data_IF_968669836208
#
_entry.id   IF_968669836208
#
_cell.length_a   1.000
_cell.length_b   1.000
_cell.length_c   1.000
_cell.angle_alpha   90.00
_cell.angle_beta   90.00
_cell.angle_gamma   90.00
#
_symmetry.space_group_name_H-M   'P 1'
#
loop_
_entity.id
_entity.type
_entity.pdbx_description
1 polymer ?
#
# COMPACT_ATOMS: atom_id res chain seq x y z
N UNK A 1 -4.22 15.71 -23.22
CA UNK A 1 -3.37 16.25 -21.66
C UNK A 1 -3.63 15.46 -20.61
N UNK A 2 -4.75 15.68 -19.80
CA UNK A 2 -5.20 14.96 -18.66
C UNK A 2 -5.13 13.58 -18.37
N UNK A 3 -5.65 12.81 -19.70
CA UNK A 3 -4.78 11.45 -19.98
C UNK A 3 -3.31 11.06 -19.77
N UNK A 4 -2.35 12.06 -20.89
CA UNK A 4 -1.44 11.58 -20.94
C UNK A 4 -0.48 11.62 -19.15
N UNK A 5 -1.02 12.77 -18.65
CA UNK A 5 -0.69 12.90 -17.42
C UNK A 5 -0.86 11.62 -16.30
N UNK A 6 -2.35 11.24 -16.55
CA UNK A 6 -2.79 10.50 -15.69
C UNK A 6 -1.44 8.83 -15.84
N UNK A 7 -1.57 8.73 -17.60
CA UNK A 7 -0.70 7.56 -17.83
C UNK A 7 0.82 7.85 -17.13
N UNK A 8 1.30 8.79 -17.28
CA UNK A 8 2.48 8.84 -16.96
C UNK A 8 2.84 8.87 -15.50
N UNK A 9 1.87 9.13 -14.72
CA UNK A 9 1.67 9.65 -13.20
C UNK A 9 1.73 7.82 -12.56
N UNK A 10 0.62 7.27 -13.47
CA UNK A 10 0.01 5.89 -13.13
C UNK A 10 1.11 4.88 -13.45
N UNK A 11 2.12 5.30 -14.56
CA UNK A 11 2.96 4.33 -14.98
C UNK A 11 4.04 4.33 -13.51
N UNK A 12 4.73 5.36 -13.42
CA UNK A 12 5.44 6.01 -12.25
C UNK A 12 4.79 5.03 -10.74
N UNK A 13 3.41 5.43 -10.46
CA UNK A 13 3.48 4.51 -9.25
C UNK A 13 2.85 3.36 -9.50
N UNK A 14 3.30 2.62 -10.62
CA UNK A 14 3.20 0.94 -10.87
C UNK A 14 4.45 0.59 -10.49
N UNK A 15 5.47 1.15 -11.12
CA UNK A 15 6.49 0.92 -10.96
C UNK A 15 7.20 0.73 -9.34
N UNK A 16 6.81 2.29 -8.40
CA UNK A 16 7.69 2.64 -7.37
C UNK A 16 6.77 1.64 -6.37
N UNK A 17 5.38 1.17 -6.52
CA UNK A 17 4.40 0.50 -6.00
C UNK A 17 5.07 -1.32 -5.65
N UNK A 18 5.27 -1.35 -7.38
CA UNK A 18 5.55 -2.97 -7.89
C UNK A 18 6.71 -3.13 -6.68
N UNK A 19 8.06 -2.49 -6.67
CA UNK A 19 9.01 -2.57 -6.22
C UNK A 19 9.08 -2.23 -4.41
N UNK A 20 7.85 -1.50 -4.03
CA UNK A 20 8.24 -1.43 -2.73
C UNK A 20 7.42 -2.44 -1.61
N UNK A 21 6.16 -2.96 -2.40
CA UNK A 21 5.74 -4.10 -1.55
C UNK A 21 6.16 -5.81 -2.26
N UNK A 22 6.84 -5.62 -3.25
CA UNK A 22 7.58 -6.77 -3.75
C UNK A 22 8.44 -7.27 -2.63
N UNK A 23 9.76 -5.94 -2.50
CA UNK A 23 10.61 -5.95 -1.54
C UNK A 23 10.34 -6.29 -0.47
N UNK A 24 9.23 -5.77 0.63
CA UNK A 24 8.80 -6.08 1.90
C UNK A 24 8.07 -7.04 1.89
N UNK A 25 7.55 -7.98 0.78
CA UNK A 25 7.39 -9.68 0.81
C UNK A 25 8.08 -10.11 0.81
N UNK A 26 9.44 -10.03 0.20
CA UNK A 26 10.61 -10.78 0.05
C UNK A 26 11.58 -10.61 1.62
N UNK A 27 11.40 -9.71 2.09
CA UNK A 27 11.75 -9.52 3.55
C UNK A 27 11.16 -10.31 4.78
N UNK A 28 9.81 -10.66 4.02
CA UNK A 28 9.29 -11.37 5.52
C UNK A 28 9.21 -12.93 5.39
N UNK A 29 9.75 -13.55 3.88
CA UNK A 29 10.19 -14.94 3.54
C UNK A 29 11.53 -14.90 3.85
N UNK A 30 12.27 -13.79 3.82
CA UNK A 30 13.87 -13.45 3.90
C UNK A 30 14.45 -14.31 5.68
N UNK A 31 13.26 -13.55 6.39
CA UNK A 31 13.31 -13.49 8.06
C UNK A 31 12.69 -15.05 8.21
N UNK A 32 11.81 -15.24 7.61
CA UNK A 32 11.22 -16.93 7.77
C UNK A 32 12.00 -17.66 7.96
N UNK A 33 12.61 -18.00 6.82
CA UNK A 33 13.48 -18.86 5.97
C UNK A 33 15.38 -18.73 6.17
N UNK A 34 15.72 -18.14 7.35
CA UNK A 34 17.24 -17.73 7.30
C UNK A 34 18.44 -18.71 6.67
N UNK A 35 17.95 -20.23 7.18
CA UNK A 35 18.94 -21.32 6.41
C UNK A 35 18.57 -21.44 4.72
N UNK A 36 18.55 -21.18 4.10
CA UNK A 36 18.19 -20.96 2.79
C UNK A 36 19.33 -19.99 2.04
N UNK A 37 19.37 -18.94 3.61
CA UNK A 37 20.74 -18.21 2.70
C UNK A 37 20.38 -16.95 1.65
N UNK A 38 19.40 -16.98 0.93
CA UNK A 38 19.10 -16.50 -0.13
C UNK A 38 19.35 -14.54 0.12
N UNK A 39 18.98 -13.73 -0.56
CA UNK A 39 19.13 -11.97 -0.53
C UNK A 39 18.13 -11.87 -0.68
N UNK A 40 17.46 -10.84 -0.17
CA UNK A 40 16.38 -10.16 -0.61
C UNK A 40 15.69 -9.67 -1.99
N UNK A 41 17.32 -9.53 -2.65
CA UNK A 41 17.11 -9.20 -4.12
C UNK A 41 16.52 -10.51 -4.53
N UNK A 42 17.33 -12.21 -4.36
CA UNK A 42 17.16 -13.53 -4.79
C UNK A 42 15.40 -13.64 -4.69
N UNK A 43 15.46 -13.53 -3.25
CA UNK A 43 13.68 -13.61 -3.51
C UNK A 43 13.07 -12.81 -3.66
N UNK A 44 13.28 -11.73 -4.12
CA UNK A 44 12.23 -10.70 -4.89
C UNK A 44 12.41 -11.31 -6.28
N UNK A 45 13.31 -11.68 -6.73
CA UNK A 45 13.14 -11.73 -8.01
C UNK A 45 12.05 -13.66 -8.18
N UNK A 46 12.69 -14.14 -7.51
CA UNK A 46 11.73 -15.41 -7.21
C UNK A 46 10.49 -15.04 -7.09
N UNK A 47 9.92 -14.73 -6.32
CA UNK A 47 8.71 -14.04 -5.31
C UNK A 47 7.66 -13.37 -6.79
N UNK A 48 8.58 -12.42 -7.47
CA UNK A 48 7.85 -11.43 -8.81
C UNK A 48 7.73 -12.40 -10.18
N UNK A 49 8.46 -13.72 -10.08
CA UNK A 49 8.72 -14.27 -11.34
C UNK A 49 7.59 -15.07 -10.88
N UNK A 50 7.24 -16.14 -9.86
CA UNK A 50 5.80 -16.94 -9.47
C UNK A 50 4.68 -15.94 -9.21
N UNK A 51 4.49 -14.91 -8.95
CA UNK A 51 3.45 -13.72 -9.44
C UNK A 51 2.77 -13.67 -10.65
N UNK A 52 4.50 -13.19 -11.84
CA UNK A 52 3.58 -13.10 -12.62
C UNK A 52 3.71 -14.37 -13.88
N UNK A 53 4.09 -15.53 -13.02
CA UNK A 53 3.51 -17.39 -13.96
C UNK A 53 2.26 -17.22 -13.43
N UNK A 54 1.66 -16.92 -12.32
CA UNK A 54 0.59 -17.66 -11.71
C UNK A 54 -0.48 -16.01 -12.60
N UNK A 55 -0.35 -14.68 -12.89
CA UNK A 55 -0.76 -14.01 -13.01
C UNK A 55 -1.32 -14.55 -14.74
N UNK A 56 -0.24 -14.60 -15.66
CA UNK A 56 -0.66 -15.15 -17.10
C UNK A 56 -1.29 -16.38 -17.07
N UNK A 57 -1.02 -17.53 -16.33
CA UNK A 57 -2.34 -18.80 -15.88
C UNK A 57 -3.29 -18.59 -15.53
N UNK A 58 -3.79 -17.33 -14.75
CA UNK A 58 -5.15 -17.24 -14.30
C UNK A 58 -5.22 -17.83 -13.04
N UNK A 59 -3.77 -18.13 -12.32
CA UNK A 59 -4.10 -19.05 -11.34
C UNK A 59 -4.08 -18.30 -9.72
N UNK A 60 -4.73 -16.66 -9.98
CA UNK A 60 -5.11 -16.40 -8.77
C UNK A 60 -7.08 -16.30 -7.95
N UNK A 61 -7.36 -17.11 -8.85
CA UNK A 61 -8.93 -17.25 -8.13
C UNK A 61 -8.50 -18.02 -6.37
N UNK A 62 -7.75 -18.84 -6.32
CA UNK A 62 -7.83 -19.58 -5.44
C UNK A 62 -7.22 -18.33 -3.80
N UNK A 63 -6.13 -17.28 -4.47
CA UNK A 63 -6.17 -16.31 -3.10
C UNK A 63 -7.30 -14.72 -3.29
N UNK A 64 -7.87 -15.22 -3.87
CA UNK A 64 -9.32 -14.06 -3.56
C UNK A 64 -10.13 -15.09 -2.74
N UNK A 65 -10.43 -16.18 -3.09
CA UNK A 65 -11.26 -17.22 -1.91
C UNK A 65 -10.56 -16.89 -0.31
N UNK A 66 -9.41 -17.02 -0.53
CA UNK A 66 -8.37 -17.20 0.98
C UNK A 66 -8.01 -15.66 1.41
N UNK A 67 -8.51 -14.26 0.61
CA UNK A 67 -7.63 -13.30 1.30
C UNK A 67 -8.67 -12.63 2.25
N UNK A 68 -10.21 -12.76 2.37
CA UNK A 68 -11.22 -12.79 3.45
C UNK A 68 -11.01 -13.30 4.78
N UNK A 69 -10.59 -14.79 4.59
CA UNK A 69 -9.90 -15.45 5.91
C UNK A 69 -8.92 -14.52 6.90
N UNK A 70 -7.72 -14.43 5.50
CA UNK A 70 -5.98 -13.75 5.72
C UNK A 70 -6.64 -12.53 6.49
N UNK A 71 -7.32 -11.41 5.84
CA UNK A 71 -7.85 -9.71 6.17
C UNK A 71 -8.46 -9.98 7.32
N UNK A 72 -9.89 -11.23 7.81
CA UNK A 72 -9.97 -11.43 9.20
C UNK A 72 -9.43 -11.88 10.26
N UNK A 73 -8.66 -12.84 9.87
CA UNK A 73 -7.45 -13.19 11.03
C UNK A 73 -6.45 -11.93 11.35
N UNK A 74 -5.67 -11.55 10.61
CA UNK A 74 -5.09 -10.51 10.50
C UNK A 74 -6.31 -8.59 11.44
N UNK A 75 -7.27 -8.73 11.39
CA UNK A 75 -7.83 -7.73 12.07
C UNK A 75 -8.14 -8.43 13.32
N UNK A 76 -8.88 -9.84 13.55
CA UNK A 76 -8.62 -10.62 15.16
C UNK A 76 -7.55 -10.19 15.41
N UNK A 77 -6.55 -10.62 15.12
CA UNK A 77 -5.19 -10.95 16.25
C UNK A 77 -4.36 -9.17 16.59
N UNK A 78 -4.85 -7.97 15.51
CA UNK A 78 -4.65 -6.70 15.65
C UNK A 78 -5.57 -5.90 16.57
N UNK A 79 -6.85 -6.56 16.87
CA UNK A 79 -7.55 -5.86 17.68
C UNK A 79 -7.56 -6.27 19.12
N UNK A 80 -7.00 -8.04 19.23
CA UNK A 80 -6.60 -8.62 20.12
C UNK A 80 -5.57 -7.77 20.83
N UNK A 81 -3.90 -7.83 19.92
CA UNK A 81 -2.64 -7.38 20.81
C UNK A 81 -3.06 -6.29 20.96
N UNK A 82 -3.82 -5.26 20.59
CA UNK A 82 -4.18 -3.83 21.29
C UNK A 82 -4.90 -3.74 22.14
N UNK A 83 -5.94 -4.66 22.35
CA UNK A 83 -6.94 -4.85 23.50
C UNK A 83 -6.31 -4.95 24.72
N UNK A 84 -5.43 -6.47 24.32
CA UNK A 84 -4.37 -6.50 25.67
C UNK A 84 -2.97 -5.67 25.78
N UNK A 85 -2.82 -4.89 24.71
CA UNK A 85 -1.69 -4.24 25.22
C UNK A 85 -2.16 -2.98 26.25
N UNK A 86 -3.20 -2.30 25.87
CA UNK A 86 -3.99 -1.45 26.54
C UNK A 86 -3.80 -1.28 28.11
N UNK A 87 -4.96 -3.09 27.94
CA UNK A 87 -4.91 -3.54 29.56
C UNK A 87 -3.38 -3.76 30.35
N UNK A 88 -2.39 -4.12 29.75
CA UNK A 88 -1.38 -4.42 30.84
C UNK A 88 -0.25 -3.21 30.92
N UNK A 89 -0.91 -1.95 30.09
CA UNK A 89 0.21 -0.76 30.38
C UNK A 89 1.03 -0.74 30.11
N UNK A 90 1.74 0.35 29.29
CA UNK A 90 2.82 0.29 28.78
C UNK A 90 3.86 0.73 29.82
N UNK A 91 5.30 0.00 29.41
CA UNK A 91 6.03 0.05 30.46
C UNK A 91 7.12 0.85 29.89
N UNK A 92 7.56 2.18 29.78
CA UNK A 92 8.18 2.94 29.52
C UNK A 92 9.72 2.42 29.93
N UNK A 93 10.39 2.72 28.96
CA UNK A 93 12.28 2.13 29.01
C UNK A 93 12.28 3.82 30.42
N UNK A 94 13.70 3.13 30.75
CA UNK A 94 14.37 4.03 32.00
C UNK A 94 14.79 5.19 31.26
N UNK A 95 15.19 5.36 29.82
CA UNK A 95 15.99 5.88 28.81
C UNK A 95 15.06 6.43 28.11
N UNK A 96 13.63 6.57 27.85
CA UNK A 96 12.72 6.77 26.92
C UNK A 96 12.79 8.52 26.90
N UNK A 97 12.91 8.91 25.68
CA UNK A 97 12.67 10.39 25.22
C UNK A 97 11.36 10.25 24.45
N UNK A 98 10.44 11.33 25.02
CA UNK A 98 9.15 11.61 24.26
C UNK A 98 9.61 12.70 23.40
N UNK A 99 9.23 11.99 21.99
CA UNK A 99 9.43 12.65 20.82
C UNK A 99 8.43 13.02 20.31
N UNK A 100 8.20 14.33 20.17
CA UNK A 100 6.83 15.22 19.22
C UNK A 100 6.79 14.79 17.92
N UNK A 101 5.82 14.01 17.19
CA UNK A 101 5.44 14.46 16.04
C UNK A 101 5.70 15.62 15.21
N UNK A 102 5.45 16.58 15.81
CA UNK A 102 5.33 17.61 15.04
C UNK A 102 6.80 18.66 14.88
N UNK A 103 7.82 17.83 14.62
CA UNK A 103 8.99 18.50 14.33
C UNK A 103 8.97 18.27 12.81
N UNK A 104 10.33 19.26 12.52
CA UNK A 104 10.55 18.93 10.43
C UNK A 104 11.17 17.60 10.46
N UNK A 105 11.78 17.16 11.53
CA UNK A 105 12.40 15.75 11.28
C UNK A 105 11.40 14.24 10.93
N UNK A 106 9.97 14.59 11.64
CA UNK A 106 9.25 13.53 11.52
C UNK A 106 8.21 13.95 10.17
N UNK A 107 8.65 14.99 9.58
CA UNK A 107 8.02 15.34 8.26
C UNK A 107 7.52 13.98 7.09
N UNK A 108 8.84 13.51 6.52
CA UNK A 108 8.88 12.45 5.95
C UNK A 108 8.18 11.55 6.35
N UNK A 109 8.02 11.12 7.40
CA UNK A 109 7.17 9.98 8.10
C UNK A 109 5.67 10.22 7.92
N UNK A 110 5.60 11.17 8.33
CA UNK A 110 4.02 11.83 8.11
C UNK A 110 3.96 12.01 6.63
N UNK A 111 4.50 12.30 5.90
CA UNK A 111 4.29 12.18 4.37
C UNK A 111 4.24 10.72 3.66
N UNK A 112 4.89 9.80 4.02
CA UNK A 112 5.50 8.31 3.68
C UNK A 112 3.64 7.55 4.65
N UNK A 113 3.27 8.11 5.69
CA UNK A 113 2.00 7.38 5.92
C UNK A 113 0.51 7.97 5.56
N UNK A 114 1.07 9.10 5.04
CA UNK A 114 -0.76 10.06 4.15
C UNK A 114 -0.11 9.32 2.51
N UNK A 115 0.98 8.91 2.29
CA UNK A 115 1.31 8.07 0.81
C UNK A 115 0.04 6.91 0.45
N UNK A 116 0.26 6.02 2.07
CA UNK A 116 -0.42 5.02 1.72
C UNK A 116 -1.81 4.47 2.43
N UNK A 117 -2.00 5.46 3.45
CA UNK A 117 -2.89 4.99 4.39
C UNK A 117 -4.08 6.02 3.95
N UNK A 118 -5.29 5.53 4.09
CA UNK A 118 -5.80 4.05 3.71
C UNK A 118 -5.20 3.19 2.73
N UNK A 119 -4.97 4.03 1.70
CA UNK A 119 -4.49 3.25 0.45
C UNK A 119 -4.74 4.46 -0.45
N UNK A 120 -3.12 4.21 -1.15
CA UNK A 120 -2.85 5.00 -2.63
C UNK A 120 -3.85 5.59 -2.90
N UNK A 121 -4.56 7.00 -3.68
CA UNK A 121 -5.68 7.20 -4.33
C UNK A 121 -5.68 7.12 -5.96
N UNK A 122 -4.85 6.76 -6.51
CA UNK A 122 -4.62 5.95 -7.91
C UNK A 122 -5.56 4.74 -7.61
N UNK A 123 -5.49 4.20 -6.64
CA UNK A 123 -6.04 2.35 -6.70
C UNK A 123 -7.82 2.76 -7.06
N UNK A 124 -8.60 3.60 -7.24
CA UNK A 124 -9.19 4.61 -7.33
C UNK A 124 -9.71 4.08 -8.64
N UNK A 125 -8.82 4.22 -9.64
CA UNK A 125 -8.93 3.61 -11.57
C UNK A 125 -8.94 2.18 -10.85
N UNK A 126 -7.68 1.33 -10.46
CA UNK A 126 -7.73 -0.05 -10.25
C UNK A 126 -9.43 -0.68 -10.29
N UNK A 127 -9.70 0.08 -9.06
CA UNK A 127 -11.56 -0.83 -8.03
C UNK A 127 -12.29 -0.51 -9.23
N UNK A 128 -12.20 1.03 -10.25
CA UNK A 128 -13.03 0.91 -11.13
C UNK A 128 -13.00 -0.24 -12.29
N UNK A 129 -11.86 -0.35 -12.64
CA UNK A 129 -11.95 -1.64 -13.91
C UNK A 129 -11.83 -2.56 -13.38
N UNK A 130 -11.65 -3.34 -12.29
CA UNK A 130 -12.57 -4.90 -11.17
C UNK A 130 -13.51 -4.86 -10.92
N UNK A 131 -13.76 -3.60 -10.94
CA UNK A 131 -15.97 -3.26 -10.71
C UNK A 131 -16.48 -3.92 -12.03
N UNK A 132 -15.79 -3.12 -13.12
CA UNK A 132 -16.25 -3.49 -14.33
C UNK A 132 -15.85 -4.64 -15.13
N UNK A 133 -14.85 -5.14 -14.72
CA UNK A 133 -14.85 -6.52 -15.27
C UNK A 133 -15.44 -7.39 -14.27
N UNK A 134 -15.60 -7.80 -12.85
CA UNK A 134 -16.90 -8.43 -12.07
C UNK A 134 -17.87 -7.93 -12.89
N UNK A 135 -18.64 -7.01 -13.14
CA UNK A 135 -19.58 -6.74 -14.05
C UNK A 135 -20.00 -7.58 -14.48
N UNK A 136 -19.13 -7.95 -15.29
CA UNK A 136 -19.74 -9.01 -16.58
C UNK A 136 -19.57 -10.63 -16.45
N UNK A 137 -19.58 -10.83 -15.00
CA UNK A 137 -19.47 -12.15 -14.69
C UNK A 137 -20.74 -12.46 -13.36
N UNK A 138 -20.93 -11.43 -12.15
CA UNK A 138 -22.17 -11.17 -11.71
C UNK A 138 -22.78 -9.87 -11.32
N UNK A 139 -24.30 -10.12 -11.72
CA UNK A 139 -24.85 -8.57 -11.80
C UNK A 139 -25.10 -8.42 -10.21
N UNK A 140 -24.53 -6.97 -10.42
CA UNK A 140 -24.53 -5.65 -8.83
C UNK A 140 -25.12 -4.97 -9.24
N UNK A 141 -25.66 -4.13 -8.74
CA UNK A 141 -26.10 -2.48 -8.71
C UNK A 141 -24.95 -1.54 -8.10
N UNK A 142 -25.08 -0.16 -8.69
CA UNK A 142 -24.48 0.53 -7.76
C UNK A 142 -24.17 0.64 -6.62
N UNK A 143 -25.49 0.34 -5.39
CA UNK A 143 -25.63 0.48 -4.65
C UNK A 143 -24.66 -0.54 -4.22
N UNK A 144 -24.87 -1.85 -4.43
CA UNK A 144 -23.59 -3.03 -3.81
C UNK A 144 -22.65 -2.14 -3.90
N UNK A 145 -22.18 -1.71 -4.87
CA UNK A 145 -20.76 -1.30 -4.95
C UNK A 145 -20.37 -0.81 -3.94
N UNK A 146 -20.74 0.69 -4.59
CA UNK A 146 -20.38 1.61 -2.96
C UNK A 146 -20.98 0.94 -1.75
N UNK A 147 -21.88 0.18 -1.57
CA UNK A 147 -21.42 -0.40 0.24
C UNK A 147 -20.54 -1.21 0.18
N UNK A 148 -20.07 -2.23 -1.05
CA UNK A 148 -18.73 -2.90 -0.92
C UNK A 148 -17.52 -2.20 -0.63
N UNK A 149 -17.39 -1.10 -1.15
CA UNK A 149 -16.43 -0.24 -1.08
C UNK A 149 -16.10 0.73 -0.06
N UNK A 150 -17.47 0.95 0.52
CA UNK A 150 -17.36 1.88 1.66
C UNK A 150 -16.89 1.49 3.32
N UNK A 151 -17.80 -0.25 3.10
CA UNK A 151 -17.18 -1.25 4.13
C UNK A 151 -15.64 -1.75 3.84
N UNK A 152 -15.23 -1.83 3.01
CA UNK A 152 -14.09 -1.89 2.94
C UNK A 152 -13.14 -0.75 3.24
N UNK A 153 -13.20 0.52 2.61
CA UNK A 153 -12.44 1.65 3.09
C UNK A 153 -12.40 2.41 4.42
N UNK A 154 -13.78 2.14 5.25
CA UNK A 154 -14.39 2.32 6.24
C UNK A 154 -13.41 1.19 7.21
N UNK A 155 -13.80 -0.02 7.37
CA UNK A 155 -12.69 -1.43 8.07
C UNK A 155 -11.31 -0.73 7.71
N UNK A 156 -10.52 -0.35 6.93
CA UNK A 156 -9.29 -0.14 6.55
C UNK A 156 -9.22 1.20 7.51
N UNK A 157 -9.75 1.97 7.52
CA UNK A 157 -9.80 3.49 8.12
C UNK A 157 -9.65 3.19 9.50
N UNK A 158 -10.45 2.22 9.79
CA UNK A 158 -10.78 1.61 11.66
C UNK A 158 -9.36 0.65 12.08
N UNK A 159 -8.63 0.19 11.05
CA UNK A 159 -7.76 -1.21 11.01
C UNK A 159 -6.52 -0.28 11.42
N UNK A 160 -6.22 0.81 10.46
CA UNK A 160 -5.10 1.50 10.42
C UNK A 160 -4.98 2.21 12.10
N UNK A 161 -6.15 2.29 12.64
CA UNK A 161 -6.09 3.25 13.89
C UNK A 161 -5.61 1.85 15.07
N UNK A 162 -6.16 1.01 15.25
CA UNK A 162 -5.69 0.00 15.67
C UNK A 162 -4.38 -0.35 15.56
N UNK A 163 -3.26 -0.30 14.47
CA UNK A 163 -2.01 -0.65 14.33
C UNK A 163 -0.98 0.33 14.73
N UNK A 164 -1.49 2.02 14.54
CA UNK A 164 -1.22 2.85 15.12
C UNK A 164 -0.72 3.07 16.68
N UNK A 165 -2.40 2.41 17.71
CA UNK A 165 -2.24 2.50 18.56
C UNK A 165 -1.14 0.89 19.19
N UNK A 166 -0.97 -0.09 18.25
CA UNK A 166 -0.15 -1.29 18.68
C UNK A 166 1.61 -0.66 18.64
N UNK A 167 1.59 0.23 17.32
CA UNK A 167 2.69 0.78 17.67
C UNK A 167 3.34 1.66 19.10
N UNK A 168 1.98 2.53 18.99
CA UNK A 168 2.46 3.21 20.03
C UNK A 168 2.24 2.77 21.54
N UNK A 169 1.31 1.51 21.75
CA UNK A 169 1.63 0.73 23.12
C UNK A 169 2.78 -0.06 23.29
N UNK A 170 2.75 -0.34 22.31
CA UNK A 170 4.13 -2.05 22.48
C UNK A 170 5.91 -0.80 21.85
N UNK A 171 5.98 -0.39 20.95
CA UNK A 171 7.08 -0.29 19.89
C UNK A 171 7.68 1.82 20.76
N UNK A 172 6.63 2.01 20.72
CA UNK A 172 7.03 3.44 21.39
C UNK A 172 7.31 3.56 22.46
N UNK A 173 7.09 2.81 24.05
CA UNK A 173 7.54 2.75 24.99
C UNK A 173 8.99 2.40 25.17
N UNK A 174 8.93 1.67 23.97
CA UNK A 174 10.71 0.93 24.26
C UNK A 174 11.89 1.93 24.08
N UNK A 175 11.49 3.24 23.29
CA UNK A 175 12.28 4.06 22.60
C UNK A 175 13.41 3.69 21.93
N UNK A 176 13.21 2.06 21.19
CA UNK A 176 13.99 1.71 19.80
C UNK A 176 13.74 2.57 18.83
N UNK A 177 14.19 2.96 17.81
CA UNK A 177 14.08 3.33 16.40
C UNK A 177 13.47 2.35 16.02
N UNK A 178 13.08 2.63 14.61
CA UNK A 178 12.97 1.22 13.71
C UNK A 178 13.60 1.10 12.88
N UNK A 179 14.08 0.10 12.69
CA UNK A 179 15.14 -0.64 11.93
C UNK A 179 14.62 -0.52 10.55
N UNK A 180 16.28 -0.02 10.16
CA UNK A 180 16.16 0.00 8.86
C UNK A 180 16.81 -0.85 7.81
N UNK A 181 17.31 -2.32 8.59
CA UNK A 181 17.83 -3.58 8.00
C UNK A 181 16.63 -3.93 8.12
N UNK A 182 16.44 -5.14 6.36
CA UNK A 182 14.77 -5.49 6.38
C UNK A 182 14.88 -7.06 7.42
N UNK A 183 15.41 -7.91 7.66
CA UNK A 183 15.48 -8.89 9.02
C UNK A 183 15.17 -8.09 10.39
N UNK A 184 15.49 -7.46 10.70
CA UNK A 184 15.48 -6.85 12.03
C UNK A 184 14.06 -5.98 11.89
N UNK A 185 13.77 -5.12 10.96
CA UNK A 185 12.44 -4.31 10.17
C UNK A 185 10.88 -5.63 10.81
N UNK A 186 11.23 -6.66 10.08
CA UNK A 186 10.41 -7.10 10.21
C UNK A 186 10.04 -8.15 11.57
N UNK A 187 10.99 -8.46 12.35
CA UNK A 187 11.56 -8.90 13.41
C UNK A 187 10.86 -8.31 14.57
N UNK A 188 11.00 -6.41 14.25
CA UNK A 188 10.10 -5.79 15.06
C UNK A 188 8.69 -5.60 14.78
N UNK A 189 8.36 -6.03 13.83
CA UNK A 189 7.08 -5.97 13.30
C UNK A 189 6.48 -7.02 13.91
N UNK A 190 6.89 -7.94 14.09
CA UNK A 190 6.50 -9.75 14.65
C UNK A 190 6.58 -9.72 15.87
N UNK A 191 7.63 -8.88 16.51
CA UNK A 191 8.00 -8.69 17.54
C UNK A 191 6.57 -8.50 18.52
N UNK A 192 5.78 -7.12 18.15
CA UNK A 192 4.92 -6.52 18.74
C UNK A 192 4.17 -7.56 18.99
N UNK A 193 3.35 -8.77 18.20
CA UNK A 193 2.47 -9.12 18.53
C UNK A 193 2.38 -9.98 19.48
N UNK A 194 4.06 -10.91 19.31
CA UNK A 194 4.48 -12.03 20.04
C UNK A 194 4.72 -11.81 21.58
N UNK A 195 5.19 -10.44 21.82
CA UNK A 195 5.32 -9.34 23.48
C UNK A 195 4.05 -9.43 23.77
N UNK A 196 3.02 -10.00 23.37
CA UNK A 196 1.66 -9.64 23.70
C UNK A 196 0.84 -10.73 23.77
N UNK A 197 0.95 -11.60 22.20
CA UNK A 197 0.13 -12.49 22.30
C UNK A 197 0.69 -13.75 22.76
N UNK A 198 2.28 -13.62 23.23
CA UNK A 198 3.11 -14.95 23.20
C UNK A 198 3.49 -15.37 22.02
N UNK A 199 4.79 -15.91 22.30
CA UNK A 199 6.02 -16.05 21.32
C UNK A 199 5.33 -17.23 19.82
N UNK A 200 4.07 -18.14 20.37
CA UNK A 200 3.51 -18.65 19.22
C UNK A 200 2.93 -17.92 18.70
N UNK A 201 2.44 -16.85 18.31
CA UNK A 201 1.87 -16.22 17.57
C UNK A 201 3.22 -15.34 16.67
N UNK A 202 4.51 -15.62 16.66
CA UNK A 202 5.53 -15.31 15.68
C UNK A 202 5.35 -15.72 14.22
N UNK A 203 5.09 -17.37 14.34
CA UNK A 203 5.12 -18.16 13.20
C UNK A 203 4.04 -17.37 12.64
N UNK A 204 2.64 -17.38 13.05
CA UNK A 204 1.19 -17.15 12.87
C UNK A 204 1.18 -15.64 12.04
N UNK A 205 1.90 -14.74 12.56
CA UNK A 205 1.79 -13.42 12.28
C UNK A 205 2.62 -13.15 10.87
N UNK A 206 4.15 -13.92 10.93
CA UNK A 206 4.38 -14.18 9.98
C UNK A 206 3.98 -14.25 8.61
N UNK A 207 3.01 -15.73 9.13
CA UNK A 207 2.58 -16.58 7.69
C UNK A 207 1.01 -15.34 7.33
N UNK A 208 0.60 -15.07 7.96
CA UNK A 208 -0.73 -13.97 8.03
C UNK A 208 0.24 -12.43 7.29
N UNK A 209 1.04 -12.19 7.56
CA UNK A 209 1.62 -10.70 6.96
C UNK A 209 2.37 -11.36 5.58
N UNK A 210 2.72 -12.37 5.53
CA UNK A 210 3.16 -12.94 4.37
C UNK A 210 2.01 -12.94 2.76
N UNK A 211 1.27 -13.69 3.66
CA UNK A 211 0.43 -13.54 2.81
C UNK A 211 -0.95 -12.38 2.39
N UNK A 212 -0.97 -11.89 3.29
CA UNK A 212 -0.94 -10.00 2.82
C UNK A 212 -0.71 -9.35 1.87
N UNK A 213 1.01 -9.46 2.21
CA UNK A 213 1.35 -8.49 1.08
C UNK A 213 1.87 -9.47 -0.27
N UNK A 214 1.98 -10.62 0.04
CA UNK A 214 1.90 -11.60 -0.90
C UNK A 214 0.51 -10.95 -2.52
N UNK A 215 -0.73 -10.89 -1.57
CA UNK A 215 -1.55 -10.55 -2.30
C UNK A 215 -1.84 -9.69 -2.78
N UNK A 216 -1.10 -8.49 -1.93
CA UNK A 216 -1.00 -7.00 -2.39
C UNK A 216 0.06 -6.86 -3.37
N UNK A 217 1.17 -7.80 -3.41
CA UNK A 217 2.44 -7.71 -4.68
C UNK A 217 1.54 -8.14 -6.00
N UNK A 218 0.52 -9.22 -6.15
CA UNK A 218 -0.52 -9.44 -7.11
C UNK A 218 -1.48 -8.63 -7.41
N UNK A 219 -2.09 -8.45 -6.66
CA UNK A 219 -2.82 -7.00 -6.64
C UNK A 219 -2.06 -5.67 -7.80
N UNK A 220 -0.98 -4.99 -6.88
CA UNK A 220 -0.39 -4.20 -7.70
C UNK A 220 0.06 -4.86 -8.97
N UNK A 221 0.45 -5.77 -9.46
CA UNK A 221 0.78 -6.26 -10.64
C UNK A 221 -0.07 -6.02 -11.70
N UNK A 222 -1.22 -7.00 -11.38
CA UNK A 222 -2.45 -7.32 -12.04
C UNK A 222 -3.06 -5.77 -12.45
N UNK A 223 -3.68 -5.01 -11.06
CA UNK A 223 -4.68 -3.68 -10.93
C UNK A 223 -3.64 -2.31 -11.78
N UNK A 224 -2.15 -2.50 -11.77
CA UNK A 224 -2.03 -1.24 -12.15
C UNK A 224 -1.75 -1.58 -13.87
N UNK A 225 -1.12 -2.83 -14.41
CA UNK A 225 -1.09 -3.25 -15.90
C UNK A 225 -2.71 -3.03 -16.70
N UNK A 226 -3.34 -3.27 -15.57
CA UNK A 226 -5.12 -3.17 -16.02
C UNK A 226 -4.79 -1.73 -16.53
N UNK A 227 -4.73 -0.35 -15.42
CA UNK A 227 -5.22 0.61 -15.61
C UNK A 227 -3.89 0.93 -16.76
N UNK A 228 -2.45 0.50 -16.75
CA UNK A 228 -1.54 1.29 -17.95
C UNK A 228 -2.43 0.86 -19.29
N UNK A 229 -2.49 -0.17 -19.52
CA UNK A 229 -3.17 -0.93 -20.76
C UNK A 229 -4.47 0.01 -20.91
N UNK A 230 -5.49 0.09 -19.86
CA UNK A 230 -6.48 0.98 -20.71
C UNK A 230 -6.26 2.53 -21.13
N UNK A 231 -5.27 2.77 -20.26
CA UNK A 231 -5.49 4.66 -20.48
C UNK A 231 -4.36 4.66 -21.79
N UNK A 232 -3.56 3.92 -21.67
CA UNK A 232 -2.61 3.57 -23.58
C UNK A 232 -3.89 3.34 -24.28
N UNK A 233 -4.78 2.49 -24.27
CA UNK A 233 -5.56 2.40 -25.39
C UNK A 233 -6.76 3.50 -25.75
N UNK A 234 -6.89 4.07 -24.49
CA UNK A 234 -7.51 5.36 -24.47
C UNK A 234 -6.64 6.35 -25.68
N UNK A 235 -5.29 6.54 -24.99
CA UNK A 235 -4.72 7.37 -25.68
C UNK A 235 -4.29 7.51 -26.95
N UNK A 236 -4.35 6.42 -27.63
CA UNK A 236 -4.10 6.02 -29.14
C UNK A 236 -5.46 5.46 -29.81
N UNK A 237 -6.38 5.64 -29.32
CA UNK A 237 -7.61 5.28 -29.88
C UNK A 237 -8.06 4.04 -30.32
N UNK A 238 -7.41 2.92 -29.36
CA UNK A 238 -7.76 1.34 -29.87
C UNK A 238 -9.07 1.03 -29.74
N UNK A 239 -9.72 0.50 -30.53
CA UNK A 239 -10.73 -0.30 -30.20
C UNK A 239 -11.27 -1.22 -29.35
N UNK A 240 -10.48 -2.25 -29.59
CA UNK A 240 -10.58 -3.70 -28.75
C UNK A 240 -9.24 -3.59 -27.90
N UNK A 241 -10.07 -4.06 -26.84
CA UNK A 241 -9.20 -4.55 -25.72
C UNK A 241 -8.64 -6.34 -26.00
N UNK A 242 -6.66 -5.98 -25.79
CA UNK A 242 -6.62 -7.06 -26.07
C UNK A 242 -5.64 -7.92 -24.33
N UNK A 243 -5.99 -9.27 -24.48
CA UNK A 243 -4.90 -10.17 -23.28
C UNK A 243 -3.60 -9.81 -23.75
N UNK A 244 -2.68 -9.88 -24.83
CA UNK A 244 -1.86 -9.89 -25.20
C UNK A 244 -1.00 -8.18 -24.95
N UNK A 245 -1.64 -7.21 -24.67
CA UNK A 245 -1.36 -5.93 -24.19
C UNK A 245 -1.56 -6.08 -22.71
N UNK A 246 -2.41 -6.47 -22.04
CA UNK A 246 -1.97 -6.97 -20.48
C UNK A 246 -1.11 -7.76 -19.90
N UNK A 247 -0.53 -8.88 -20.72
CA UNK A 247 0.21 -9.30 -20.81
C UNK A 247 1.60 -8.66 -20.71
N UNK A 248 1.79 -8.23 -21.80
CA UNK A 248 2.95 -7.05 -21.83
C UNK A 248 2.70 -6.21 -20.82
N UNK A 249 2.37 -5.91 -20.68
CA UNK A 249 2.11 -4.38 -19.24
C UNK A 249 2.54 -4.96 -18.00
N UNK A 250 1.89 -6.09 -17.51
CA UNK A 250 2.22 -7.28 -16.58
C UNK A 250 3.66 -7.38 -16.53
N UNK A 251 4.38 -8.23 -17.64
CA UNK A 251 5.75 -8.29 -17.80
C UNK A 251 6.64 -6.86 -17.36
N UNK A 252 6.20 -6.10 -18.35
CA UNK A 252 6.73 -4.24 -18.23
C UNK A 252 6.79 -3.83 -16.26
N UNK A 253 5.71 -4.29 -15.86
CA UNK A 253 5.77 -3.78 -14.65
C UNK A 253 6.37 -4.76 -13.62
N UNK A 254 6.23 -6.11 -13.93
CA UNK A 254 7.16 -6.93 -13.24
C UNK A 254 8.55 -6.73 -13.18
N UNK A 255 8.99 -6.45 -14.26
CA UNK A 255 10.82 -6.19 -14.90
C UNK A 255 11.38 -5.22 -14.32
N UNK A 256 10.14 -3.58 -14.65
CA UNK A 256 10.81 -2.35 -13.84
C UNK A 256 10.84 -2.66 -12.36
N UNK A 257 9.86 -3.22 -12.20
CA UNK A 257 9.87 -3.76 -9.94
C UNK A 257 11.39 -3.90 -10.07
N UNK A 258 11.69 -5.53 -10.60
CA UNK A 258 12.85 -5.85 -10.28
C UNK A 258 14.05 -5.07 -9.98
N UNK A 259 14.11 -4.47 -11.74
CA UNK A 259 15.31 -3.67 -11.47
C UNK A 259 15.57 -2.34 -10.60
N UNK A 260 13.86 -1.93 -10.11
CA UNK A 260 14.35 -0.78 -9.33
C UNK A 260 14.90 -1.58 -8.01
N UNK A 261 14.20 -3.00 -7.38
CA UNK A 261 14.18 -3.56 -6.21
C UNK A 261 16.07 -3.96 -6.03
N UNK A 262 16.70 -4.12 -7.18
CA UNK A 262 18.30 -3.73 -7.41
C UNK A 262 19.32 -2.67 -7.26
N UNK A 263 18.43 -1.24 -6.99
CA UNK A 263 18.98 -0.20 -6.79
C UNK A 263 18.61 0.12 -4.96
N UNK A 264 17.70 -0.99 -4.64
CA UNK A 264 17.40 -0.31 -2.79
C UNK A 264 17.80 -1.74 -2.59
N UNK A 265 18.95 -2.89 -2.71
CA UNK A 265 19.10 -3.57 -2.60
C UNK A 265 19.50 -3.91 -0.60
N UNK A 266 18.60 -4.49 -0.02
CA UNK A 266 19.16 -4.68 1.43
C UNK A 266 18.36 -3.56 1.89
N UNK A 267 18.21 -2.07 1.40
CA UNK A 267 17.31 -1.25 2.38
C UNK A 267 15.61 -1.13 2.37
N UNK A 268 15.30 -2.11 3.03
CA UNK A 268 13.93 -2.33 2.27
C UNK A 268 12.86 -1.01 3.42
N UNK A 269 13.76 -0.58 4.53
CA UNK A 269 12.41 0.71 4.84
C UNK A 269 12.57 2.18 4.05
N UNK A 270 14.11 2.28 3.58
CA UNK A 270 14.50 3.38 2.55
C UNK A 270 13.60 3.02 1.20
N UNK A 271 12.92 2.27 0.90
CA UNK A 271 12.26 1.97 -0.60
C UNK A 271 11.10 2.01 -0.28
N UNK A 272 10.61 1.23 0.58
CA UNK A 272 9.32 1.65 1.16
C UNK A 272 8.93 3.11 1.91
N UNK A 273 9.89 3.82 2.18
CA UNK A 273 9.48 5.44 2.51
C UNK A 273 9.13 6.04 1.14
N UNK A 274 10.60 5.86 -0.05
CA UNK A 274 10.34 6.23 -1.34
C UNK A 274 9.21 6.20 -2.43
N UNK A 275 8.63 4.96 -2.08
CA UNK A 275 7.51 4.53 -2.67
C UNK A 275 5.80 5.40 -1.94
N UNK A 276 6.30 5.02 -0.39
CA UNK A 276 5.03 6.07 0.05
C UNK A 276 5.15 7.43 -0.19
N UNK A 277 6.44 7.69 -0.35
CA UNK A 277 6.44 9.66 -0.92
C UNK A 277 6.15 9.78 -2.20
N UNK A 278 6.26 8.89 -2.88
CA UNK A 278 5.75 8.68 -4.64
C UNK A 278 4.19 9.01 -4.80
N UNK A 279 4.01 7.83 -3.85
CA UNK A 279 2.55 7.85 -3.71
C UNK A 279 1.83 8.87 -3.13
N UNK A 280 2.44 9.92 -2.65
CA UNK A 280 2.06 11.07 -1.95
C UNK A 280 1.81 11.92 -2.76
N UNK A 281 2.98 12.36 -3.82
CA UNK A 281 2.82 13.28 -4.38
C UNK A 281 2.17 13.52 -5.37
N UNK A 282 1.90 12.18 -6.05
CA UNK A 282 1.11 11.77 -7.12
C UNK A 282 -0.41 12.23 -6.96
N UNK A 283 -0.66 11.79 -5.20
CA UNK A 283 -2.32 11.73 -4.79
C UNK A 283 -2.91 13.36 -5.13
N UNK A 284 -2.42 14.28 -4.92
CA UNK A 284 -3.15 15.21 -5.08
C UNK A 284 -3.69 15.46 -6.60
N UNK A 285 -3.31 15.10 -7.35
CA UNK A 285 -3.85 15.20 -8.83
C UNK A 285 -4.64 14.13 -9.41
N UNK A 286 -4.40 13.20 -8.93
CA UNK A 286 -5.78 11.61 -8.85
C UNK A 286 -6.53 12.45 -7.92
N UNK A 287 -6.82 12.95 -6.47
CA UNK A 287 -7.92 13.46 -5.85
C UNK A 287 -8.20 14.52 -6.95
N UNK A 288 -7.83 15.33 -7.79
CA UNK A 288 -8.07 16.20 -8.63
C UNK A 288 -8.64 15.85 -9.66
N UNK A 289 -8.50 14.81 -9.99
CA UNK A 289 -9.00 14.16 -11.26
C UNK A 289 -10.42 13.45 -11.04
N UNK A 290 -10.06 12.95 -9.91
CA UNK A 290 -11.51 12.04 -9.22
C UNK A 290 -12.30 12.97 -9.26
N UNK A 291 -12.38 14.43 -8.77
CA UNK A 291 -13.06 15.27 -8.13
C UNK A 291 -13.86 15.77 -9.60
N UNK A 292 -13.17 16.11 -10.27
CA UNK A 292 -13.37 16.69 -11.82
C UNK A 292 -14.12 15.87 -12.49
N UNK A 293 -14.25 14.38 -12.59
CA UNK A 293 -15.02 13.34 -13.12
C UNK A 293 -16.16 12.94 -12.20
N UNK A 294 -16.27 13.38 -11.05
CA UNK A 294 -17.26 12.91 -10.21
C UNK A 294 -18.56 14.01 -10.39
N UNK A 295 -17.84 15.45 -10.57
CA UNK A 295 -18.66 16.52 -10.62
C UNK A 295 -18.84 16.30 -12.03
N UNK A 296 -18.70 15.84 -12.85
CA UNK A 296 -19.07 16.23 -13.88
C UNK A 296 -20.17 15.05 -13.83
N UNK A 297 -20.34 13.67 -13.35
CA UNK A 297 -21.16 12.66 -14.07
C UNK A 297 -22.62 13.08 -13.24
N UNK A 298 -22.32 13.38 -11.63
CA UNK A 298 -22.92 13.49 -10.69
C UNK A 298 -23.26 14.97 -10.57
N UNK A 299 -24.55 15.67 -11.22
CA UNK A 299 -24.60 16.94 -11.06
C UNK A 299 -25.20 17.51 -9.29
N UNK A 300 -26.06 16.54 -9.16
CA UNK A 300 -26.80 16.30 -7.89
C UNK A 300 -25.91 15.96 -6.71
N UNK A 301 -24.53 16.31 -6.62
CA UNK A 301 -23.56 16.15 -5.51
C UNK A 301 -23.88 16.74 -4.30
N UNK A 302 -24.61 16.86 -3.40
CA UNK A 302 -24.54 17.59 -2.14
C UNK A 302 -23.69 18.57 -1.81
N UNK A 303 -23.73 19.76 -1.47
CA UNK A 303 -22.97 20.65 -1.56
C UNK A 303 -21.95 20.71 -0.97
N UNK A 304 -22.14 20.41 0.44
CA UNK A 304 -21.16 20.10 1.69
C UNK A 304 -19.94 18.88 1.32
N UNK A 305 -20.33 18.15 0.59
CA UNK A 305 -19.35 16.95 -0.36
C UNK A 305 -18.85 17.68 -1.17
N UNK A 306 -18.73 18.64 -1.83
CA UNK A 306 -18.11 19.68 -2.63
C UNK A 306 -17.45 20.48 -2.10
N UNK A 307 -17.23 20.90 -0.92
CA UNK A 307 -16.81 21.86 -0.08
C UNK A 307 -15.79 21.01 0.63
N UNK A 308 -16.11 19.67 1.20
CA UNK A 308 -15.05 18.74 1.63
C UNK A 308 -14.09 18.05 0.47
N UNK A 309 -14.45 17.68 -0.43
CA UNK A 309 -13.40 17.56 -1.43
C UNK A 309 -12.26 18.39 -2.17
N UNK A 310 -12.89 19.66 -1.72
CA UNK A 310 -12.25 21.10 -2.19
C UNK A 310 -11.07 21.41 -0.86
N UNK A 311 -11.89 21.26 0.02
CA UNK A 311 -11.10 21.43 1.09
C UNK A 311 -9.74 20.49 1.08
N UNK A 312 -10.39 19.21 1.17
CA UNK A 312 -8.61 18.27 1.18
C UNK A 312 -8.34 18.36 -0.39
N UNK A 313 -8.45 18.43 -1.51
CA UNK A 313 -7.50 19.31 -2.36
C UNK A 313 -6.64 20.63 -1.92
N UNK A 314 -6.90 21.34 -1.40
CA UNK A 314 -5.99 22.12 -0.81
C UNK A 314 -5.26 21.72 0.05
N UNK A 315 -5.88 21.07 0.83
CA UNK A 315 -4.64 20.22 2.09
C UNK A 315 -3.45 19.27 1.64
N UNK A 316 -3.89 18.61 0.24
CA UNK A 316 -3.17 17.61 -0.23
C UNK A 316 -2.43 18.05 -1.32
N UNK A 317 -3.14 19.66 -1.60
CA UNK A 317 -1.90 20.12 -2.76
C UNK A 317 -0.92 21.02 -1.85
N UNK A 318 -1.68 21.60 -0.56
CA UNK A 318 -0.83 22.85 0.25
C UNK A 318 0.53 21.62 0.72
N UNK A 319 0.22 20.37 1.27
CA UNK A 319 0.78 20.06 2.39
C UNK A 319 1.76 18.79 1.28
N UNK A 320 1.77 18.74 0.02
CA UNK A 320 2.55 18.64 -1.11
C UNK A 320 3.88 19.69 -1.33
N UNK A 321 3.50 20.65 -1.93
CA UNK A 321 4.39 21.66 -1.66
C UNK A 321 4.63 22.46 -0.60
N UNK A 322 4.16 22.07 0.59
CA UNK A 322 5.35 22.76 1.83
C UNK A 322 6.22 21.44 2.01
N UNK A 323 6.12 19.95 1.84
CA UNK A 323 6.77 19.24 1.92
C UNK A 323 8.14 19.36 0.67
N UNK A 324 7.81 19.28 -0.36
CA UNK A 324 8.88 19.86 -1.87
C UNK A 324 9.68 20.93 -0.91
N UNK A 325 9.18 21.89 -0.58
CA UNK A 325 9.70 23.19 -0.07
C UNK A 325 10.51 23.05 1.08
N UNK A 326 9.83 22.26 1.85
CA UNK A 326 11.04 21.40 3.49
C UNK A 326 12.07 20.80 3.20
N UNK A 327 12.23 19.71 1.88
CA UNK A 327 13.34 18.95 1.44
C UNK A 327 14.20 20.20 0.65
N UNK A 328 13.94 20.88 0.36
CA UNK A 328 14.37 22.10 -0.98
C UNK A 328 15.23 22.80 -0.02
N UNK A 329 15.21 23.34 1.43
CA UNK A 329 15.66 23.56 2.18
C UNK A 329 16.61 23.00 3.35
N UNK A 330 16.68 21.64 3.39
CA UNK A 330 17.32 20.48 4.09
C UNK A 330 16.92 20.49 5.28
N UNK A 331 15.29 21.10 5.55
CA UNK A 331 14.86 21.25 6.46
C UNK A 331 14.07 19.11 7.16
N UNK A 332 13.33 18.47 5.69
CA UNK A 332 12.88 17.09 5.64
C UNK A 332 13.70 16.29 5.26
N UNK A 333 15.13 16.15 5.49
CA UNK A 333 16.40 15.49 5.14
C UNK A 333 16.23 14.32 6.08
#
# INVERSE_FOLDING_TARGET
>A
LYLWIFFILNVFSAMVNTAGVAILCSAIIASAFPMIGLSITQWSLILVAVIWAMLLFGGYKLLDGMAKWIMSALTIATVLAVIIAAVKHPEYSSDFVEKTPWQMAALPFIVSLLGWMPAPIEISAINSLWSAEKKKTVNFNTEDALFDFNVGYIGTAILAVFFVALGALIQYPTGQAVEAASAKYISQFVGMYASVLGEWSRYLITFIAFLCIFGTVITVIDGYSRVNQESLRLLISQKEDSSKSLNIWMTITAIIGIVIIKFFAGQVSTMLRFAMIGSFLTTPFFALLNYVLVTRENKNLPSWLKHLAIAGLIFLFGFAIFFIYALAIGKAG
#
